data_IF_844436094950
#
_entry.id   IF_844436094950
#
_cell.length_a   1.000
_cell.length_b   1.000
_cell.length_c   1.000
_cell.angle_alpha   90.00
_cell.angle_beta   90.00
_cell.angle_gamma   90.00
#
_symmetry.space_group_name_H-M   'P 1'
#
loop_
_entity.id
_entity.type
_entity.pdbx_description
1 polymer ?
#
# COMPACT_ATOMS: atom_id res chain seq x y z
N UNK A 1 -21.95 72.68 -43.85
CA UNK A 1 -22.15 70.89 -44.33
C UNK A 1 -21.38 70.22 -43.53
N UNK A 2 -22.20 69.32 -42.85
CA UNK A 2 -20.98 68.00 -41.86
C UNK A 2 -20.19 68.11 -41.74
N UNK A 3 -19.70 67.81 -40.34
CA UNK A 3 -20.14 66.61 -39.19
C UNK A 3 -18.70 65.86 -39.50
N UNK A 4 -17.74 65.57 -38.31
CA UNK A 4 -17.58 64.18 -37.57
C UNK A 4 -16.32 64.64 -36.15
N UNK A 5 -16.81 64.28 -35.35
CA UNK A 5 -16.41 64.29 -33.69
C UNK A 5 -15.68 62.92 -34.13
N UNK A 6 -14.79 62.75 -33.64
CA UNK A 6 -14.41 61.67 -32.69
C UNK A 6 -13.58 62.10 -31.57
N UNK A 7 -14.21 62.14 -30.07
CA UNK A 7 -13.47 62.16 -28.95
C UNK A 7 -12.59 61.19 -28.29
N UNK A 8 -11.47 60.98 -27.70
CA UNK A 8 -11.46 60.05 -26.78
C UNK A 8 -10.32 61.01 -25.84
N UNK A 9 -10.86 60.31 -24.44
CA UNK A 9 -10.20 60.98 -23.09
C UNK A 9 -9.80 60.15 -22.39
N UNK A 10 -8.44 60.48 -21.70
CA UNK A 10 -8.60 59.40 -20.36
C UNK A 10 -7.35 58.54 -20.87
N UNK A 11 -6.46 58.13 -19.84
CA UNK A 11 -5.97 58.27 -18.45
C UNK A 11 -5.14 58.37 -18.62
N UNK A 12 -4.07 59.52 -17.17
CA UNK A 12 -2.70 59.31 -16.82
C UNK A 12 -3.04 58.77 -15.39
N UNK A 13 -1.70 57.62 -15.70
CA UNK A 13 -1.94 56.37 -14.51
C UNK A 13 -0.50 56.26 -14.16
N UNK A 14 -0.17 56.07 -12.48
CA UNK A 14 1.09 56.15 -12.25
C UNK A 14 1.54 54.72 -12.16
N UNK A 15 2.51 54.34 -13.10
CA UNK A 15 3.44 53.18 -13.08
C UNK A 15 3.94 53.01 -11.35
N UNK A 16 3.48 51.85 -11.11
CA UNK A 16 4.14 51.36 -9.91
C UNK A 16 4.85 50.04 -10.26
N UNK A 17 5.77 49.97 -10.34
CA UNK A 17 6.39 48.69 -10.69
C UNK A 17 6.47 47.87 -8.80
N UNK A 18 5.46 47.08 -9.02
CA UNK A 18 5.80 46.00 -7.63
C UNK A 18 6.73 45.24 -8.43
N UNK A 19 8.23 44.87 -7.89
CA UNK A 19 8.58 43.86 -7.23
C UNK A 19 8.54 43.30 -6.46
N UNK A 20 7.46 42.24 -6.60
CA UNK A 20 7.07 41.36 -5.82
C UNK A 20 8.34 39.96 -5.77
N UNK A 21 9.09 40.21 -4.88
CA UNK A 21 9.82 39.11 -4.34
C UNK A 21 9.58 37.83 -4.51
N UNK A 22 9.72 36.82 -5.91
CA UNK A 22 9.58 35.44 -5.86
C UNK A 22 10.39 35.43 -4.56
N UNK A 23 10.44 35.06 -3.89
CA UNK A 23 10.91 34.43 -2.76
C UNK A 23 9.93 32.82 -2.92
N UNK A 24 10.08 32.43 -3.66
CA UNK A 24 9.68 30.93 -3.74
C UNK A 24 9.86 30.24 -2.31
N UNK A 25 8.77 30.45 -1.75
CA UNK A 25 8.84 29.68 -0.71
C UNK A 25 8.70 28.18 -0.96
N UNK A 26 9.94 27.31 -1.00
CA UNK A 26 9.69 25.69 -1.39
C UNK A 26 9.37 25.05 -0.08
N UNK A 27 7.75 25.53 0.46
CA UNK A 27 7.65 25.07 1.28
C UNK A 27 7.44 23.35 0.87
N UNK A 28 8.38 22.30 1.29
CA UNK A 28 8.46 21.39 1.20
C UNK A 28 7.76 20.22 1.79
N UNK A 29 6.70 20.88 0.95
CA UNK A 29 5.22 19.90 1.44
C UNK A 29 5.59 18.40 1.33
N UNK A 30 6.28 18.18 2.43
CA UNK A 30 6.45 16.54 2.28
C UNK A 30 5.01 15.98 2.21
N UNK A 31 4.80 15.66 0.57
CA UNK A 31 3.33 15.38 -0.02
C UNK A 31 3.50 13.36 0.83
N UNK A 32 2.44 13.09 1.24
CA UNK A 32 2.17 11.97 2.16
C UNK A 32 2.57 10.97 0.96
N UNK A 33 3.75 9.73 1.83
CA UNK A 33 3.78 8.29 0.71
C UNK A 33 2.98 8.22 0.39
N UNK A 34 2.13 8.24 -1.05
CA UNK A 34 0.88 7.20 -1.21
C UNK A 34 1.41 6.33 -2.09
N UNK A 35 1.81 5.08 -1.39
CA UNK A 35 2.30 3.79 -1.59
C UNK A 35 0.97 2.99 -2.73
N UNK A 36 -0.10 3.40 -2.32
CA UNK A 36 -1.23 2.83 -3.23
C UNK A 36 -1.88 4.28 -3.99
N UNK A 37 -1.08 3.41 -5.62
CA UNK A 37 -1.20 5.00 -6.36
C UNK A 37 -3.24 4.97 -7.14
N UNK A 38 -3.43 2.95 -7.62
CA UNK A 38 -4.71 2.84 -7.96
C UNK A 38 -5.24 1.59 -7.60
N UNK A 39 -6.64 2.28 -7.17
CA UNK A 39 -8.05 1.06 -7.77
C UNK A 39 -7.34 0.05 -6.54
N UNK A 40 -7.17 0.40 -5.45
CA UNK A 40 -7.62 -0.79 -3.95
C UNK A 40 -8.93 -0.50 -4.27
N UNK A 41 -9.16 -1.85 -4.71
CA UNK A 41 -11.00 -1.96 -4.94
C UNK A 41 -11.78 -2.41 -3.74
N UNK A 42 -13.32 -2.21 -3.63
CA UNK A 42 -13.77 -1.84 -2.47
C UNK A 42 -13.17 -2.45 -1.06
N UNK A 43 -12.69 -3.73 -1.50
CA UNK A 43 -11.94 -4.88 -0.17
C UNK A 43 -11.19 -4.03 0.35
N UNK A 44 -10.21 -3.58 -0.45
CA UNK A 44 -9.07 -2.57 0.39
C UNK A 44 -9.47 -1.82 1.37
N UNK A 45 -10.20 -0.99 0.70
CA UNK A 45 -11.19 0.58 1.42
C UNK A 45 -11.45 0.05 2.76
N UNK A 46 -12.40 -1.24 2.84
CA UNK A 46 -12.53 -2.06 4.25
C UNK A 46 -11.83 -2.48 5.04
N UNK A 47 -10.37 -2.87 4.71
CA UNK A 47 -9.48 -3.42 5.58
C UNK A 47 -9.04 -2.32 6.25
N UNK A 48 -9.23 -1.02 5.52
CA UNK A 48 -8.13 -0.21 5.82
C UNK A 48 -8.91 0.56 6.99
N UNK A 49 -10.39 0.66 6.55
CA UNK A 49 -11.53 1.03 7.83
C UNK A 49 -11.40 -0.07 9.32
N UNK A 50 -11.45 -1.41 8.81
CA UNK A 50 -11.39 -2.34 9.98
C UNK A 50 -9.78 -2.29 10.86
N UNK A 51 -8.69 -1.71 10.36
CA UNK A 51 -7.55 -1.74 10.79
C UNK A 51 -7.70 0.02 11.90
N UNK A 52 -8.16 0.66 11.49
CA UNK A 52 -8.83 1.68 12.02
C UNK A 52 -9.52 1.91 13.48
N UNK A 53 -10.66 1.22 13.23
CA UNK A 53 -11.75 0.26 14.48
C UNK A 53 -10.96 -0.29 15.40
N UNK A 54 -10.03 -1.08 14.75
CA UNK A 54 -8.96 -2.01 16.07
C UNK A 54 -8.17 -1.05 16.60
N UNK A 55 -7.72 0.28 16.15
CA UNK A 55 -7.14 1.33 16.80
C UNK A 55 -5.70 1.14 16.23
N UNK A 56 -4.95 0.42 15.09
CA UNK A 56 -4.47 1.05 13.65
C UNK A 56 -4.34 1.72 13.11
N UNK A 57 -3.62 2.97 13.40
CA UNK A 57 -3.59 4.15 12.76
C UNK A 57 -2.42 4.18 11.83
N UNK A 58 -2.17 5.25 11.04
CA UNK A 58 -1.42 5.27 10.24
C UNK A 58 -0.77 4.59 8.91
N UNK A 59 -1.58 3.75 8.76
CA UNK A 59 -1.61 2.74 7.28
C UNK A 59 -1.91 4.00 6.16
N UNK A 60 -1.02 4.16 5.34
CA UNK A 60 -1.65 4.69 3.90
C UNK A 60 -2.45 3.87 3.00
N UNK A 61 -2.74 2.63 3.05
CA UNK A 61 -3.77 1.64 2.72
C UNK A 61 -3.35 0.31 2.36
N UNK A 62 -3.89 -0.70 2.02
CA UNK A 62 -3.56 -2.12 2.18
C UNK A 62 -3.95 -2.79 0.64
N UNK A 63 -3.42 -3.66 0.20
CA UNK A 63 -3.43 -4.62 -1.15
C UNK A 63 -3.77 -5.84 -0.42
N UNK A 64 -5.08 -6.51 -0.90
CA UNK A 64 -4.74 -7.89 -0.98
C UNK A 64 -4.03 -8.65 -2.10
N UNK A 65 -3.14 -9.38 -1.54
CA UNK A 65 -2.20 -10.47 -1.64
C UNK A 65 -3.49 -11.52 -2.18
N UNK A 66 -2.74 -11.85 -3.74
CA UNK A 66 -4.02 -13.03 -4.54
C UNK A 66 -3.68 -14.07 -3.73
N UNK A 67 -5.19 -15.59 -3.76
CA UNK A 67 -4.96 -16.88 -4.19
C UNK A 67 -6.40 -16.52 -5.26
N UNK A 68 -6.11 -18.15 -5.82
CA UNK A 68 -6.93 -18.13 -7.25
C UNK A 68 -8.17 -17.97 -6.93
N UNK A 69 -8.64 -17.81 -6.03
CA UNK A 69 -10.16 -17.57 -5.45
C UNK A 69 -10.63 -16.55 -5.03
N UNK A 70 -11.91 -15.99 -5.24
CA UNK A 70 -12.53 -14.72 -5.05
C UNK A 70 -12.52 -13.61 -3.74
N UNK A 71 -12.22 -14.42 -2.91
CA UNK A 71 -11.76 -14.17 -1.39
C UNK A 71 -10.79 -14.11 -0.66
N UNK A 72 -9.89 -12.99 -0.97
CA UNK A 72 -8.18 -12.59 -0.66
C UNK A 72 -8.62 -12.89 0.54
N UNK A 73 -7.61 -13.68 1.53
CA UNK A 73 -7.57 -13.86 2.98
C UNK A 73 -6.65 -13.05 3.40
N UNK A 74 -5.60 -12.66 2.54
CA UNK A 74 -4.51 -12.19 2.95
C UNK A 74 -4.12 -10.67 2.85
N UNK A 75 -3.73 -10.05 3.28
CA UNK A 75 -3.51 -8.62 2.65
C UNK A 75 -2.44 -8.20 3.49
N UNK A 76 -1.61 -7.13 2.59
CA UNK A 76 -0.76 -6.38 2.81
C UNK A 76 -0.84 -4.84 3.27
N UNK A 77 -0.35 -4.04 4.23
CA UNK A 77 -0.78 -3.03 4.41
C UNK A 77 0.70 -2.05 4.89
N UNK A 78 0.75 -1.08 4.13
CA UNK A 78 1.87 -0.47 4.29
C UNK A 78 1.54 1.34 5.18
N UNK A 79 2.57 1.50 6.69
CA UNK A 79 2.44 2.53 7.56
C UNK A 79 2.93 3.63 6.66
N UNK A 80 2.44 4.95 6.30
CA UNK A 80 3.39 6.22 5.63
C UNK A 80 4.68 6.35 6.90
N UNK A 81 4.30 5.91 7.57
CA UNK A 81 5.76 6.38 8.55
C UNK A 81 7.47 5.46 8.36
N UNK A 82 6.62 4.07 8.08
CA UNK A 82 7.64 2.78 8.24
C UNK A 82 7.16 2.16 6.39
N UNK A 83 7.41 3.39 5.36
CA UNK A 83 6.85 2.76 4.04
C UNK A 83 7.62 1.61 3.38
N UNK A 84 8.74 1.19 3.84
CA UNK A 84 8.85 -0.30 3.37
C UNK A 84 9.20 -1.30 4.30
N UNK A 85 8.16 -1.25 4.71
CA UNK A 85 8.17 -2.60 5.93
C UNK A 85 6.26 -2.97 5.74
N UNK A 86 6.45 -3.96 4.84
CA UNK A 86 4.88 -4.34 4.93
C UNK A 86 4.90 -4.96 5.74
N UNK A 87 2.93 -4.93 6.24
CA UNK A 87 2.57 -5.25 7.28
C UNK A 87 1.73 -6.41 7.17
N UNK A 88 1.70 -7.69 7.40
CA UNK A 88 0.33 -8.88 7.09
C UNK A 88 -0.77 -8.73 7.20
N UNK A 89 -1.79 -9.23 7.20
CA UNK A 89 -3.13 -9.35 8.02
C UNK A 89 -4.18 -10.14 7.25
N UNK A 90 -4.16 -11.49 7.95
CA UNK A 90 -5.55 -12.12 7.63
C UNK A 90 -7.17 -12.03 8.13
N UNK A 91 -7.55 -11.66 6.99
CA UNK A 91 -8.79 -11.76 7.13
C UNK A 91 -9.94 -12.68 7.32
N UNK A 92 -10.47 -12.92 8.28
CA UNK A 92 -11.40 -14.22 8.37
C UNK A 92 -12.82 -14.13 7.59
N UNK A 93 -12.82 -14.57 6.75
CA UNK A 93 -14.29 -14.28 6.01
C UNK A 93 -15.73 -15.04 7.08
N UNK A 94 -15.04 -16.56 7.50
CA UNK A 94 -15.83 -16.74 8.20
C UNK A 94 -16.59 -16.35 9.89
N UNK A 95 -16.18 -15.02 9.84
CA UNK A 95 -16.40 -14.54 11.07
C UNK A 95 -17.08 -12.83 10.80
N UNK A 96 -17.40 -12.86 9.50
CA UNK A 96 -18.26 -11.68 9.03
C UNK A 96 -19.05 -11.30 9.92
N UNK A 97 -19.86 -11.33 10.87
CA UNK A 97 -20.94 -11.26 11.27
C UNK A 97 -20.41 -10.80 13.10
N UNK A 98 -18.97 -11.25 13.22
CA UNK A 98 -18.73 -10.95 14.46
C UNK A 98 -17.68 -9.65 15.01
N UNK A 99 -16.95 -9.48 16.02
CA UNK A 99 -16.28 -7.93 16.26
C UNK A 99 -15.25 -8.07 14.99
N UNK A 100 -14.75 -6.80 14.63
CA UNK A 100 -13.91 -5.92 13.86
C UNK A 100 -12.58 -6.85 14.12
N UNK A 101 -11.89 -6.50 15.71
CA UNK A 101 -10.71 -7.30 16.82
C UNK A 101 -10.42 -8.56 15.68
N UNK A 102 -11.85 -9.60 15.75
CA UNK A 102 -11.33 -10.93 15.27
C UNK A 102 -11.40 -11.46 14.27
N UNK A 103 -11.83 -10.45 13.41
CA UNK A 103 -12.02 -10.63 12.09
C UNK A 103 -10.12 -10.31 11.05
N UNK A 104 -9.67 -9.71 11.97
CA UNK A 104 -8.23 -9.05 11.18
C UNK A 104 -7.46 -9.11 11.92
N UNK A 105 -6.49 -10.42 11.97
CA UNK A 105 -5.33 -10.49 12.56
C UNK A 105 -4.05 -10.15 12.00
N UNK A 106 -3.23 -9.84 12.78
CA UNK A 106 -1.67 -9.79 11.94
C UNK A 106 -1.18 -11.13 12.34
N UNK A 107 -0.25 -10.99 11.04
CA UNK A 107 0.27 -12.57 10.20
C UNK A 107 1.97 -12.20 11.02
N UNK A 108 1.62 -13.23 11.82
CA UNK A 108 3.29 -13.11 12.49
C UNK A 108 4.21 -14.12 11.57
N UNK A 109 4.08 -15.22 11.32
CA UNK A 109 4.48 -16.15 10.54
C UNK A 109 4.26 -16.80 9.22
N UNK A 110 4.48 -17.65 8.25
CA UNK A 110 4.01 -18.20 7.75
C UNK A 110 4.98 -19.91 7.43
N UNK A 111 4.18 -20.97 7.34
CA UNK A 111 5.19 -21.90 7.12
C UNK A 111 4.40 -22.42 6.07
N UNK A 112 4.71 -23.28 4.47
CA UNK A 112 4.37 -24.11 3.89
C UNK A 112 4.13 -25.36 4.34
N UNK A 113 3.07 -25.97 3.87
CA UNK A 113 2.95 -27.58 4.11
C UNK A 113 2.92 -28.16 2.89
N UNK A 114 1.98 -27.91 1.36
CA UNK A 114 1.88 -29.19 0.50
C UNK A 114 1.06 -28.27 -0.01
N UNK A 115 1.38 -28.41 -1.38
CA UNK A 115 0.80 -28.31 -2.48
C UNK A 115 -0.43 -26.80 -2.85
N UNK A 116 -1.65 -26.84 -1.62
CA UNK A 116 -2.12 -25.62 -1.80
C UNK A 116 -3.03 -25.13 -0.03
N UNK A 117 -1.52 -24.92 1.35
CA UNK A 117 -2.05 -24.82 1.91
C UNK A 117 -0.66 -24.61 2.60
N UNK A 118 -0.77 -23.46 3.77
CA UNK A 118 0.00 -22.89 4.73
C UNK A 118 -0.14 -22.51 5.91
N UNK A 119 0.33 -22.95 7.23
CA UNK A 119 0.10 -22.76 8.25
C UNK A 119 0.68 -21.63 8.42
N UNK A 120 -0.47 -20.41 9.12
CA UNK A 120 0.03 -18.67 9.57
C UNK A 120 -0.25 -19.03 10.84
N UNK A 121 0.55 -18.45 11.75
CA UNK A 121 0.78 -17.70 12.97
C UNK A 121 0.59 -16.21 13.25
N UNK A 122 -0.36 -16.00 14.11
CA UNK A 122 -1.20 -14.88 14.19
C UNK A 122 -0.33 -14.26 15.75
N UNK A 123 -0.59 -13.12 15.73
CA UNK A 123 -0.14 -12.24 16.70
C UNK A 123 -0.69 -12.45 17.95
N UNK A 124 -2.02 -12.49 17.96
CA UNK A 124 -2.78 -13.53 19.17
C UNK A 124 -2.09 -14.41 19.68
N UNK A 125 -1.17 -15.19 18.78
CA UNK A 125 -1.21 -16.61 19.02
C UNK A 125 -2.16 -17.54 18.66
N UNK A 126 -2.36 -17.30 17.60
CA UNK A 126 -3.53 -18.49 17.09
C UNK A 126 -3.04 -19.39 15.77
N UNK A 127 -2.84 -20.40 15.28
CA UNK A 127 -2.40 -21.30 14.20
C UNK A 127 -3.55 -21.11 13.53
N UNK A 128 -3.77 -21.13 12.27
CA UNK A 128 -4.73 -21.12 11.17
C UNK A 128 -3.80 -21.52 9.76
N UNK A 129 -5.13 -22.26 9.19
CA UNK A 129 -4.50 -23.03 7.93
C UNK A 129 -4.79 -21.55 7.31
N UNK A 130 -3.77 -21.63 6.23
CA UNK A 130 -4.00 -20.75 4.70
C UNK A 130 -4.59 -21.53 3.98
N UNK A 131 -5.60 -21.83 3.16
CA UNK A 131 -6.31 -22.27 1.89
C UNK A 131 -5.70 -21.22 1.16
N UNK A 132 -5.11 -21.86 -0.17
CA UNK A 132 -4.63 -21.25 -1.41
C UNK A 132 -3.37 -19.94 -1.13
N UNK A 133 -2.84 -20.44 -0.74
CA UNK A 133 -1.50 -19.44 -0.30
C UNK A 133 -0.85 -19.30 -1.26
N UNK A 134 -0.52 -17.37 -1.30
CA UNK A 134 0.31 -17.19 -2.56
C UNK A 134 1.05 -17.81 -3.31
N UNK A 135 1.07 -18.04 -4.61
CA UNK A 135 1.74 -19.38 -5.44
C UNK A 135 3.94 -19.16 -5.37
N UNK A 136 4.44 -17.69 -4.99
CA UNK A 136 5.72 -17.94 -4.42
C UNK A 136 6.31 -18.19 -3.02
N UNK A 137 5.00 -18.76 -2.41
CA UNK A 137 5.21 -18.75 -1.03
C UNK A 137 5.35 -21.00 -0.67
N UNK A 138 4.85 -21.31 -2.06
CA UNK A 138 5.66 -22.33 -2.33
C UNK A 138 7.04 -22.66 -2.64
N UNK A 139 7.75 -21.78 -3.10
CA UNK A 139 9.42 -22.16 -3.14
C UNK A 139 9.79 -21.69 -2.35
N UNK A 140 9.35 -21.14 -0.62
CA UNK A 140 9.91 -20.86 0.29
C UNK A 140 10.28 -22.35 0.74
N UNK A 141 9.94 -23.19 0.61
CA UNK A 141 10.22 -24.63 1.45
C UNK A 141 8.92 -25.29 2.25
N UNK A 142 8.69 -26.31 2.46
CA UNK A 142 7.95 -26.48 3.85
C UNK A 142 8.51 -26.61 4.88
N UNK A 143 9.46 -26.61 5.41
CA UNK A 143 10.18 -26.58 6.43
C UNK A 143 10.88 -25.47 7.13
N UNK A 144 10.55 -24.38 6.40
CA UNK A 144 11.31 -22.93 6.61
C UNK A 144 10.21 -22.25 6.92
N UNK A 145 10.38 -21.45 8.33
CA UNK A 145 9.58 -20.52 8.47
C UNK A 145 9.37 -19.12 7.77
N UNK A 146 8.77 -18.61 7.17
CA UNK A 146 8.16 -17.26 6.69
C UNK A 146 8.12 -16.26 7.25
N UNK A 147 8.88 -14.89 7.46
CA UNK A 147 8.57 -13.52 8.51
C UNK A 147 8.13 -12.83 7.44
N UNK A 148 7.39 -12.39 7.25
CA UNK A 148 6.94 -11.32 6.32
C UNK A 148 7.76 -9.89 6.51
N UNK A 149 7.66 -9.53 7.87
CA UNK A 149 8.75 -8.68 8.49
C UNK A 149 10.00 -8.49 8.02
N UNK A 150 10.75 -9.13 7.92
CA UNK A 150 12.23 -9.82 7.46
C UNK A 150 12.36 -10.00 6.08
N UNK A 151 11.26 -10.92 5.58
CA UNK A 151 11.53 -10.92 4.29
C UNK A 151 10.94 -10.32 2.97
N UNK A 152 9.98 -9.27 3.41
CA UNK A 152 9.47 -8.55 2.05
C UNK A 152 10.04 -7.31 2.46
N UNK A 153 10.03 -6.86 1.52
CA UNK A 153 10.00 -4.75 1.19
C UNK A 153 9.38 -4.64 0.80
N UNK A 154 8.80 -2.82 1.09
CA UNK A 154 7.90 -2.28 -0.13
C UNK A 154 9.45 -1.31 -0.75
N UNK A 155 9.32 -1.57 -1.99
CA UNK A 155 10.01 -0.53 -2.79
C UNK A 155 9.73 0.10 -3.73
N UNK A 156 9.98 1.77 -4.39
CA UNK A 156 9.81 1.90 -5.36
C UNK A 156 10.89 2.05 -7.04
N UNK A 157 11.14 1.13 -7.59
CA UNK A 157 11.77 1.16 -8.47
C UNK A 157 12.25 2.16 -9.07
N UNK A 158 13.82 3.32 -9.15
CA UNK A 158 13.30 4.16 -9.97
C UNK A 158 12.97 4.21 -11.41
N UNK A 159 12.79 5.33 -12.14
CA UNK A 159 11.55 5.85 -12.99
C UNK A 159 10.10 5.30 -13.07
N UNK A 160 9.68 4.31 -11.69
CA UNK A 160 8.43 3.16 -12.07
C UNK A 160 7.47 4.39 -11.38
N UNK A 161 6.15 4.30 -12.03
CA UNK A 161 4.99 5.17 -10.82
C UNK A 161 4.74 4.52 -9.73
N UNK A 162 4.83 3.37 -9.36
CA UNK A 162 4.08 2.67 -8.69
C UNK A 162 4.80 2.06 -7.55
N UNK A 163 4.71 1.46 -6.22
CA UNK A 163 5.22 0.82 -5.42
C UNK A 163 5.32 -0.89 -5.91
N UNK A 164 6.25 -1.62 -5.05
CA UNK A 164 6.19 -3.27 -5.39
C UNK A 164 6.51 -3.48 -3.62
N UNK A 165 5.68 -4.56 -3.87
CA UNK A 165 6.35 -5.96 -2.63
C UNK A 165 7.24 -6.28 -3.01
N UNK A 166 8.14 -6.50 -2.34
CA UNK A 166 9.80 -7.14 -3.06
C UNK A 166 9.02 -8.41 -2.05
N UNK A 167 9.48 -10.08 -1.88
CA UNK A 167 9.62 -10.63 -1.41
C UNK A 167 10.69 -11.42 -1.93
N UNK A 168 11.78 -11.48 -0.19
CA UNK A 168 13.05 -12.53 -0.91
C UNK A 168 12.59 -14.79 -0.63
N UNK A 169 12.64 -14.91 -1.39
CA UNK A 169 12.83 -15.90 -1.64
C UNK A 169 13.77 -16.58 -1.64
N UNK A 170 14.12 -17.85 -0.79
CA UNK A 170 15.41 -18.94 -0.36
C UNK A 170 15.98 -18.97 -1.86
N UNK A 171 17.24 -19.05 -2.02
CA UNK A 171 18.01 -19.59 -3.01
C UNK A 171 18.08 -20.55 -3.87
N UNK A 172 17.47 -20.88 -4.89
CA UNK A 172 17.32 -22.81 -5.75
C UNK A 172 18.80 -22.18 -6.71
N UNK A 173 19.31 -21.24 -7.10
CA UNK A 173 20.61 -21.24 -7.90
C UNK A 173 20.08 -21.16 -9.24
N UNK A 174 19.23 -20.16 -9.83
CA UNK A 174 18.79 -19.71 -11.02
C UNK A 174 18.13 -18.27 -10.58
N UNK A 175 18.15 -17.06 -10.92
CA UNK A 175 17.67 -16.32 -11.11
C UNK A 175 17.26 -15.42 -9.94
N UNK A 176 17.37 -13.92 -9.68
CA UNK A 176 17.08 -13.11 -8.60
C UNK A 176 16.01 -13.60 -7.75
N UNK A 177 16.59 -13.65 -6.43
CA UNK A 177 15.12 -15.26 -5.73
C UNK A 177 13.65 -14.09 -4.93
N UNK A 178 13.65 -13.03 -6.20
CA UNK A 178 12.48 -11.94 -5.21
C UNK A 178 11.16 -12.42 -5.99
N UNK A 179 10.10 -12.52 -5.48
CA UNK A 179 8.68 -12.47 -5.75
C UNK A 179 8.30 -10.87 -5.88
N UNK A 180 7.47 -10.52 -6.52
CA UNK A 180 7.19 -9.02 -6.79
C UNK A 180 5.69 -8.85 -6.96
N UNK A 181 5.16 -7.97 -6.41
CA UNK A 181 3.53 -7.31 -6.40
C UNK A 181 3.36 -5.92 -6.81
N UNK A 182 2.51 -5.64 -7.69
CA UNK A 182 2.39 -3.84 -7.91
C UNK A 182 1.21 -3.47 -6.46
N UNK A 183 1.69 -2.13 -5.92
CA UNK A 183 0.82 -1.90 -5.01
C UNK A 183 0.31 -0.25 -5.23
#
# INVERSE_FOLDING_TARGET
MSFLIKTLQGFSGLGVISIIPLSLASDKKEQPIRIFRTGGGTQNQNIKKLLEEKGETGYDGCVALGGLRANAVLFVCAKTETPNKPVFYHYDWSLRNSDTKERLNKVKSLTHKYSYSAQMQLDNGTSKNLLTPPHWLSKWGSDKEFLPDQHCEISKPQGAGNYKLICKVPDNGSQPPAWEQDL
#
